data_IF_644349783062
#
_entry.id   IF_644349783062
#
_cell.length_a   1.000
_cell.length_b   1.000
_cell.length_c   1.000
_cell.angle_alpha   90.00
_cell.angle_beta   90.00
_cell.angle_gamma   90.00
#
_symmetry.space_group_name_H-M   'P 1'
#
loop_
_entity.id
_entity.type
_entity.pdbx_description
1 polymer ?
#
# COMPACT_ATOMS: atom_id res chain seq x y z
N UNK A 1 -2.58 20.28 5.66
CA UNK A 1 -2.57 21.51 5.34
C UNK A 1 -3.35 22.35 6.85
N UNK A 2 -4.17 22.52 7.63
CA UNK A 2 -4.91 22.75 8.42
C UNK A 2 -3.83 23.04 9.96
N UNK A 3 -2.61 22.08 9.33
CA UNK A 3 -2.44 21.42 10.71
C UNK A 3 -0.90 22.91 10.29
N UNK A 4 -0.89 23.23 9.55
CA UNK A 4 0.48 23.82 8.98
C UNK A 4 1.46 23.55 8.18
N UNK A 5 1.12 22.48 7.49
CA UNK A 5 1.80 21.37 6.48
C UNK A 5 1.62 22.36 5.03
N UNK A 6 2.95 23.08 4.34
CA UNK A 6 3.11 23.42 3.40
C UNK A 6 3.40 22.06 1.81
N UNK A 7 3.92 21.18 2.17
CA UNK A 7 3.94 20.22 1.30
C UNK A 7 3.46 18.98 1.65
N UNK A 8 2.74 19.02 0.75
CA UNK A 8 1.62 16.92 0.54
C UNK A 8 2.43 15.93 -0.52
N UNK A 9 2.59 14.71 -0.58
CA UNK A 9 3.15 13.95 -0.84
C UNK A 9 1.32 13.30 -1.63
N UNK A 10 1.51 12.47 -2.98
CA UNK A 10 0.61 11.97 -3.07
C UNK A 10 0.61 11.45 -4.58
N UNK A 11 0.15 10.56 -5.13
CA UNK A 11 0.04 9.78 -6.41
C UNK A 11 -1.25 9.88 -7.18
N UNK A 12 -1.34 10.03 -8.38
CA UNK A 12 -2.22 9.88 -9.58
C UNK A 12 -2.67 9.01 -9.81
N UNK A 13 -4.07 8.39 -9.39
CA UNK A 13 -4.77 7.41 -9.44
C UNK A 13 -4.14 6.88 -7.76
N UNK A 14 -3.57 7.38 -6.98
CA UNK A 14 -3.65 6.82 -5.64
C UNK A 14 -2.17 5.49 -5.71
N UNK A 15 -2.01 5.76 -6.92
CA UNK A 15 -0.70 4.61 -7.49
C UNK A 15 0.32 4.66 -6.34
N UNK A 16 0.97 3.38 -5.94
CA UNK A 16 1.64 3.51 -4.59
C UNK A 16 1.74 2.07 -3.74
N UNK A 17 2.85 1.62 -2.99
CA UNK A 17 2.36 0.22 -2.37
C UNK A 17 1.11 0.70 -0.96
N UNK A 18 0.93 -1.02 -0.86
CA UNK A 18 -0.22 -1.16 -0.30
C UNK A 18 -1.47 -0.50 -0.64
N UNK A 19 -2.44 0.41 0.24
CA UNK A 19 -3.81 0.46 -0.22
C UNK A 19 -3.73 1.92 -1.37
N UNK A 20 -2.26 2.31 -1.90
CA UNK A 20 -1.95 3.48 -2.44
C UNK A 20 -1.45 4.76 -1.39
N UNK A 21 -1.26 5.70 -2.25
CA UNK A 21 -1.07 7.03 -1.61
C UNK A 21 -2.28 7.61 -1.65
N UNK A 22 -2.16 9.08 -0.84
CA UNK A 22 -3.64 9.95 -1.59
C UNK A 22 -3.55 10.41 -2.95
N UNK A 23 -4.91 9.92 -3.31
CA UNK A 23 -4.95 10.35 -5.01
C UNK A 23 -4.91 11.39 -5.35
N UNK A 24 -4.18 12.00 -6.06
CA UNK A 24 -4.00 13.83 -6.26
C UNK A 24 -5.14 14.21 -6.94
N UNK A 25 -6.06 13.77 -8.02
CA UNK A 25 -7.09 14.30 -8.23
C UNK A 25 -8.21 14.45 -7.31
N UNK A 26 -8.20 13.59 -6.65
CA UNK A 26 -9.56 13.87 -5.24
C UNK A 26 -8.66 14.67 -4.63
N UNK A 27 -7.75 14.81 -4.10
CA UNK A 27 -6.73 15.89 -2.88
C UNK A 27 -7.22 17.44 -3.58
N UNK A 28 -6.78 17.53 -5.24
CA UNK A 28 -7.45 18.78 -5.89
C UNK A 28 -8.68 19.07 -5.69
N UNK A 29 -9.47 18.18 -6.08
CA UNK A 29 -10.95 18.47 -6.05
C UNK A 29 -11.47 18.89 -4.64
N UNK A 30 -10.93 18.65 -3.78
CA UNK A 30 -11.49 18.85 -2.11
C UNK A 30 -10.82 20.30 -1.84
N UNK A 31 -9.45 20.67 -2.46
CA UNK A 31 -8.51 21.42 -2.23
C UNK A 31 -9.54 22.92 -3.08
N UNK A 32 -10.17 22.74 -4.30
CA UNK A 32 -10.95 23.41 -5.51
C UNK A 32 -12.10 24.00 -4.46
N UNK A 33 -12.99 22.82 -3.90
CA UNK A 33 -14.08 23.05 -2.80
C UNK A 33 -13.76 23.88 -2.03
N UNK A 34 -12.83 23.92 -0.99
CA UNK A 34 -12.45 24.64 -0.27
C UNK A 34 -11.86 26.39 -0.20
N UNK A 35 -11.74 26.38 -1.98
CA UNK A 35 -11.40 27.28 -1.94
C UNK A 35 -9.78 27.38 -2.01
N UNK A 36 -9.14 26.49 -1.65
CA UNK A 36 -7.45 26.72 -1.44
C UNK A 36 -7.03 26.37 -3.37
N UNK A 37 -6.33 26.85 -3.85
CA UNK A 37 -5.29 27.11 -5.01
C UNK A 37 -4.22 25.86 -4.55
N UNK A 38 -4.03 24.73 -5.34
CA UNK A 38 -3.13 24.11 -5.71
C UNK A 38 -2.19 24.12 -6.43
N UNK A 39 -2.60 25.28 -7.26
CA UNK A 39 -1.70 25.41 -9.01
C UNK A 39 -1.98 24.46 -10.01
N UNK A 40 -2.27 23.45 -9.65
CA UNK A 40 -2.99 22.20 -11.10
C UNK A 40 -4.40 21.87 -11.13
N UNK A 41 -4.46 22.05 -12.02
CA UNK A 41 -5.85 21.81 -13.47
C UNK A 41 -6.97 20.83 -12.49
N UNK A 42 -7.34 20.94 -11.95
CA UNK A 42 -8.60 19.33 -11.93
C UNK A 42 -8.85 18.97 -12.83
N UNK A 43 -9.21 19.26 -13.86
CA UNK A 43 -9.74 18.53 -14.85
C UNK A 43 -8.46 17.80 -15.90
N UNK A 44 -7.06 18.72 -16.03
CA UNK A 44 -6.56 17.69 -16.49
C UNK A 44 -5.74 16.65 -15.64
N UNK A 45 -5.61 16.38 -14.24
CA UNK A 45 -5.23 15.71 -13.55
C UNK A 45 -6.54 14.53 -13.31
N UNK A 46 -7.57 14.68 -13.14
CA UNK A 46 -8.51 13.60 -13.69
C UNK A 46 -8.17 12.84 -15.34
N UNK A 47 -8.11 13.89 -15.90
CA UNK A 47 -7.70 13.08 -17.17
C UNK A 47 -6.59 12.31 -17.13
N UNK A 48 -5.28 13.24 -16.65
CA UNK A 48 -4.18 12.25 -16.37
C UNK A 48 -4.01 10.91 -15.57
N UNK A 49 -5.34 11.04 -14.48
CA UNK A 49 -5.72 9.53 -13.79
C UNK A 49 -5.90 8.81 -14.77
N UNK A 50 -7.13 8.64 -14.94
CA UNK A 50 -7.92 7.90 -15.86
C UNK A 50 -7.33 7.64 -17.50
N UNK A 51 -6.75 8.53 -18.36
CA UNK A 51 -6.70 7.97 -19.65
C UNK A 51 -4.56 7.63 -19.49
N UNK A 52 -4.21 7.78 -18.53
CA UNK A 52 -2.45 7.30 -18.68
C UNK A 52 -2.26 6.75 -17.32
N UNK A 53 -2.75 6.42 -16.34
CA UNK A 53 -2.07 6.18 -14.98
C UNK A 53 -2.36 4.78 -14.74
N UNK A 54 -4.27 5.27 -14.74
CA UNK A 54 -4.86 3.86 -14.48
C UNK A 54 -4.68 2.63 -15.64
N UNK A 55 -4.55 2.62 -16.75
CA UNK A 55 -3.75 2.10 -17.99
C UNK A 55 -2.74 1.18 -17.60
N UNK A 56 -1.93 1.99 -16.80
CA UNK A 56 -0.35 0.95 -16.81
C UNK A 56 -0.51 0.67 -15.65
N UNK A 57 -1.43 0.26 -14.81
CA UNK A 57 -1.83 -0.49 -13.99
C UNK A 57 -1.99 -1.96 -14.07
N UNK A 58 -1.13 -2.98 -13.34
CA UNK A 58 -0.85 -4.47 -13.34
C UNK A 58 -2.39 -4.84 -12.67
N UNK A 59 -2.87 -4.12 -11.76
CA UNK A 59 -4.01 -4.27 -10.80
C UNK A 59 -4.53 -3.57 -10.23
N UNK A 60 -5.76 -3.02 -9.87
CA UNK A 60 -6.64 -1.82 -9.42
C UNK A 60 -5.99 -1.43 -8.26
N UNK A 61 -5.40 -0.20 -7.81
CA UNK A 61 -4.52 0.08 -6.15
C UNK A 61 -6.42 0.41 -5.76
N UNK A 62 -6.35 -0.16 -4.48
CA UNK A 62 -7.72 -0.13 -3.41
C UNK A 62 -7.18 -0.26 -2.02
N UNK A 63 -8.28 -0.19 -1.13
CA UNK A 63 -8.40 -0.62 0.52
C UNK A 63 -8.82 -2.21 0.04
N UNK A 64 -8.37 -3.61 -0.49
CA UNK A 64 -8.35 -4.35 0.22
C UNK A 64 -8.19 -4.94 1.67
N UNK A 65 -8.26 -6.06 2.00
CA UNK A 65 -8.44 -6.89 3.14
C UNK A 65 -6.86 -6.91 3.42
N UNK A 66 -6.01 -7.28 2.45
CA UNK A 66 -4.47 -7.20 2.92
C UNK A 66 -4.15 -5.77 3.16
N UNK A 67 -4.30 -5.01 2.33
CA UNK A 67 -3.95 -3.40 2.67
C UNK A 67 -4.81 -3.00 3.85
N UNK A 68 -5.88 -3.29 4.16
CA UNK A 68 -6.44 -2.82 5.13
C UNK A 68 -5.57 -3.48 6.47
N UNK A 69 -5.16 -4.86 6.65
CA UNK A 69 -4.76 -5.38 7.36
C UNK A 69 -3.05 -4.80 7.92
N UNK A 70 -2.41 -4.10 6.64
CA UNK A 70 -0.90 -3.66 6.33
C UNK A 70 -1.47 -2.30 7.50
N UNK A 71 -1.95 -1.45 7.36
CA UNK A 71 -2.90 -0.21 8.11
C UNK A 71 -2.93 -0.20 9.60
N UNK A 72 -3.63 -1.97 10.18
CA UNK A 72 -4.06 -2.08 11.12
C UNK A 72 -2.72 -2.47 12.08
N UNK A 73 -1.91 -2.97 11.39
CA UNK A 73 -0.67 -3.97 12.12
C UNK A 73 0.30 -2.78 12.35
N UNK A 74 0.42 -1.74 11.05
CA UNK A 74 1.65 -0.48 11.47
C UNK A 74 2.74 -1.22 10.95
N UNK A 75 2.76 -1.98 9.29
CA UNK A 75 3.78 -2.41 8.85
C UNK A 75 4.13 -1.43 7.58
N UNK A 76 5.22 -1.80 6.89
CA UNK A 76 5.49 -0.47 5.80
C UNK A 76 4.66 -1.24 4.76
N UNK A 77 4.15 -0.11 3.50
CA UNK A 77 3.65 -0.57 2.88
C UNK A 77 3.99 -1.11 1.64
N UNK A 78 5.26 -1.19 1.07
CA UNK A 78 5.67 -1.93 0.62
C UNK A 78 5.95 -3.84 0.26
N UNK A 79 5.50 -3.99 2.20
CA UNK A 79 5.62 -5.52 2.22
C UNK A 79 4.44 -6.15 1.72
N UNK A 80 3.01 -5.32 1.34
CA UNK A 80 2.41 -6.06 1.09
C UNK A 80 2.35 -6.99 -0.43
N UNK A 81 3.08 -6.88 -1.21
CA UNK A 81 3.52 -7.66 -2.34
C UNK A 81 4.13 -8.95 -2.45
N UNK A 82 5.33 -8.57 -0.91
CA UNK A 82 5.52 -9.74 -0.75
C UNK A 82 5.22 -10.38 0.05
N UNK A 83 4.65 -10.12 0.92
CA UNK A 83 3.38 -11.16 1.79
C UNK A 83 2.71 -11.56 1.03
N UNK A 84 1.81 -10.97 0.05
CA UNK A 84 0.92 -11.78 -1.38
C UNK A 84 2.07 -13.11 -2.17
N UNK A 85 3.39 -12.74 -2.00
CA UNK A 85 4.57 -13.73 -2.92
C UNK A 85 4.46 -14.67 -1.90
N UNK A 86 4.43 -14.49 -0.51
CA UNK A 86 5.39 -15.63 0.37
C UNK A 86 4.11 -16.23 0.82
N UNK A 87 2.82 -15.81 0.66
CA UNK A 87 1.63 -16.91 0.76
C UNK A 87 1.23 -17.40 -0.33
N UNK A 88 1.86 -17.48 -1.55
CA UNK A 88 1.90 -18.25 -2.39
C UNK A 88 2.56 -19.13 -2.43
N UNK A 89 3.84 -18.99 -2.04
CA UNK A 89 4.94 -19.94 -2.02
C UNK A 89 4.81 -20.82 -1.06
N UNK A 90 4.59 -20.47 -0.24
CA UNK A 90 4.48 -20.68 1.42
C UNK A 90 3.46 -21.48 2.41
N UNK A 91 1.46 -20.75 1.26
CA UNK A 91 0.92 -21.19 2.26
C UNK A 91 0.05 -20.85 3.70
N UNK A 92 0.90 -19.99 3.83
CA UNK A 92 0.82 -18.70 5.25
C UNK A 92 0.26 -17.40 4.83
N UNK A 93 -1.28 -17.48 5.10
CA UNK A 93 -1.98 -16.05 4.74
C UNK A 93 -1.18 -14.66 5.12
N UNK A 94 -1.17 -14.12 3.72
CA UNK A 94 0.01 -12.47 3.77
C UNK A 94 -0.76 -12.20 5.20
N UNK A 95 -2.34 -11.89 6.13
CA UNK A 95 -2.22 -11.16 7.25
C UNK A 95 -1.91 -11.64 8.12
N UNK A 96 -1.48 -13.01 8.56
CA UNK A 96 -0.42 -13.65 9.15
C UNK A 96 0.76 -13.25 9.58
N UNK A 97 1.56 -13.50 8.36
CA UNK A 97 2.75 -12.44 8.01
C UNK A 97 3.21 -11.51 8.63
N UNK A 98 2.06 -10.33 7.72
CA UNK A 98 2.11 -8.60 8.17
C UNK A 98 1.67 -8.58 9.88
N UNK A 99 0.79 -9.22 10.43
CA UNK A 99 0.55 -9.09 11.77
C UNK A 99 1.55 -9.68 12.82
N UNK A 100 2.24 -10.50 12.07
CA UNK A 100 3.57 -11.03 12.60
C UNK A 100 4.53 -10.12 13.12
N UNK A 101 5.24 -9.32 11.69
CA UNK A 101 5.87 -8.31 11.57
C UNK A 101 5.68 -7.65 12.10
N UNK A 102 4.68 -6.98 12.52
CA UNK A 102 4.14 -5.63 12.81
C UNK A 102 4.61 -5.50 14.48
N UNK A 103 4.26 -7.10 15.19
CA UNK A 103 4.65 -7.31 16.26
C UNK A 103 6.35 -7.28 16.50
N UNK A 104 6.71 -7.50 15.64
CA UNK A 104 8.51 -7.36 15.48
C UNK A 104 8.82 -6.36 15.25
N UNK A 105 7.95 -5.36 15.32
CA UNK A 105 8.60 -4.26 14.91
C UNK A 105 9.51 -3.72 14.10
N UNK A 106 8.79 -4.09 12.99
CA UNK A 106 9.92 -4.35 11.50
C UNK A 106 9.74 -2.75 10.67
N UNK A 107 10.74 -2.50 10.41
CA UNK A 107 10.87 -0.83 9.84
C UNK A 107 11.39 -1.45 7.99
N UNK A 108 10.93 -0.47 6.89
CA UNK A 108 10.92 -0.90 5.60
C UNK A 108 12.56 -0.79 5.37
N UNK A 109 12.82 -1.68 4.33
CA UNK A 109 14.10 -2.05 3.89
C UNK A 109 14.27 -3.60 4.66
N UNK A 110 13.48 -4.22 4.97
CA UNK A 110 13.35 -5.40 6.00
C UNK A 110 12.37 -6.72 5.06
N UNK A 111 12.70 -6.42 3.75
CA UNK A 111 11.68 -7.06 2.69
C UNK A 111 11.95 -8.55 3.07
N UNK A 112 13.11 -9.24 3.33
CA UNK A 112 13.78 -10.62 3.46
C UNK A 112 13.06 -11.17 4.92
N UNK A 113 12.77 -10.52 5.54
CA UNK A 113 11.90 -10.86 7.08
C UNK A 113 10.23 -11.64 6.76
N UNK A 114 10.03 -11.64 5.45
CA UNK A 114 8.91 -11.65 5.32
C UNK A 114 8.74 -13.29 4.64
N UNK A 115 9.72 -14.28 3.78
CA UNK A 115 10.39 -14.51 3.29
C UNK A 115 10.61 -15.68 5.21
N UNK A 116 11.87 -15.20 5.50
CA UNK A 116 11.95 -16.11 6.60
C UNK A 116 10.67 -16.90 7.57
N UNK A 117 10.13 -15.18 7.74
CA UNK A 117 8.67 -15.68 8.80
C UNK A 117 7.88 -16.89 8.06
N UNK A 118 7.54 -16.52 6.76
CA UNK A 118 6.75 -17.33 6.53
C UNK A 118 7.07 -18.98 6.31
N UNK A 119 8.82 -18.82 5.61
CA UNK A 119 9.17 -20.31 5.91
C UNK A 119 9.64 -20.73 7.13
N UNK A 120 9.24 -19.81 8.59
CA UNK A 120 9.21 -20.98 9.48
C UNK A 120 7.81 -21.10 10.31
N UNK A 121 6.84 -20.29 9.98
CA UNK A 121 5.60 -20.72 9.63
C UNK A 121 5.12 -21.96 8.90
N UNK A 122 5.19 -22.30 8.03
CA UNK A 122 4.72 -23.27 6.97
C UNK A 122 5.50 -24.20 7.65
N UNK A 123 7.12 -24.66 8.18
CA UNK A 123 7.48 -25.44 9.11
C UNK A 123 6.82 -26.09 9.96
N UNK A 124 6.70 -24.73 10.91
CA UNK A 124 6.09 -25.53 12.39
C UNK A 124 4.53 -26.04 11.87
N UNK A 125 3.69 -25.36 10.67
CA UNK A 125 2.33 -26.34 10.34
C UNK A 125 2.63 -27.54 10.20
N UNK A 126 3.68 -27.82 9.59
CA UNK A 126 3.66 -29.25 8.18
C UNK A 126 3.30 -29.32 6.67
N UNK A 127 3.66 -27.81 6.28
CA UNK A 127 2.42 -27.43 5.27
C UNK A 127 4.16 -27.55 4.12
N UNK A 128 5.10 -27.67 4.75
CA UNK A 128 6.24 -27.82 3.73
C UNK A 128 7.19 -29.23 4.27
N UNK A 129 7.49 -30.10 4.15
CA UNK A 129 8.66 -30.76 4.34
C UNK A 129 9.92 -30.26 5.36
N UNK A 130 9.97 -30.65 6.61
CA UNK A 130 11.16 -30.58 7.21
C UNK A 130 12.10 -30.87 6.38
#
# INVERSE_FOLDING_TARGET
IEAGAARIDGSVAGLGAGAGNTPLEVFVAVLERMGVNSGVDLYKIMDVAEDLVVPMMDQPIRLDRDALTLGYAGVYSSFLLFAKRAEQKYGIAARELLVELGRRGTVGGQEDMIEDLALTLSRARGVLPT
#
